data_IF_071595982962
#
_entry.id   IF_071595982962
#
_cell.length_a   1.000
_cell.length_b   1.000
_cell.length_c   1.000
_cell.angle_alpha   90.00
_cell.angle_beta   90.00
_cell.angle_gamma   90.00
#
_symmetry.space_group_name_H-M   'P 1'
#
loop_
_entity.id
_entity.type
_entity.pdbx_description
1 polymer ?
#
# COMPACT_ATOMS: atom_id res chain seq x y z
N UNK A 1 -2.42 18.54 2.70
CA UNK A 1 -4.12 18.24 2.87
C UNK A 1 -4.88 17.14 2.20
N UNK A 2 -4.15 16.65 1.64
CA UNK A 2 -4.69 15.08 0.85
C UNK A 2 -4.29 13.11 1.80
N UNK A 3 -3.39 13.41 2.59
CA UNK A 3 -3.24 12.94 4.10
C UNK A 3 -4.58 12.01 4.85
N UNK A 4 -5.78 13.27 5.11
CA UNK A 4 -6.99 13.24 5.84
C UNK A 4 -8.11 12.47 5.41
N UNK A 5 -8.49 12.30 3.92
CA UNK A 5 -9.06 12.34 3.34
C UNK A 5 -9.47 10.64 3.50
N UNK A 6 -8.51 9.64 2.68
CA UNK A 6 -8.31 8.62 2.74
C UNK A 6 -8.34 7.54 4.43
N UNK A 7 -7.78 7.99 4.87
CA UNK A 7 -7.47 7.37 6.82
C UNK A 7 -8.71 7.23 7.35
N UNK A 8 -9.51 8.27 7.02
CA UNK A 8 -10.99 8.14 8.03
C UNK A 8 -11.74 7.12 7.74
N UNK A 9 -11.92 6.31 6.95
CA UNK A 9 -12.73 5.46 6.02
C UNK A 9 -12.30 4.17 6.41
N UNK A 10 -11.02 3.92 6.73
CA UNK A 10 -10.57 2.51 7.03
C UNK A 10 -10.49 2.10 8.71
N UNK A 11 -10.51 3.51 9.62
CA UNK A 11 -10.31 3.76 10.57
C UNK A 11 -12.01 3.57 11.18
N UNK A 12 -13.28 3.73 10.67
CA UNK A 12 -14.08 4.20 11.12
C UNK A 12 -15.08 2.65 10.90
N UNK A 13 -14.38 1.92 9.87
CA UNK A 13 -15.29 0.48 9.30
C UNK A 13 -14.16 -0.76 10.82
N UNK A 14 -13.05 -0.45 10.80
CA UNK A 14 -12.40 -1.53 11.92
C UNK A 14 -13.18 -0.82 13.13
N UNK A 15 -13.41 0.00 13.50
CA UNK A 15 -13.94 0.52 14.95
C UNK A 15 -15.48 0.04 15.17
N UNK A 16 -16.50 0.15 14.00
CA UNK A 16 -17.55 -0.38 13.77
C UNK A 16 -17.67 -2.33 13.70
N UNK A 17 -15.96 -2.64 13.36
CA UNK A 17 -16.55 -4.28 12.96
C UNK A 17 -16.01 -4.84 14.81
N UNK A 18 -15.58 -3.49 15.97
CA UNK A 18 -15.18 -4.46 17.08
C UNK A 18 -16.42 -4.10 17.43
N UNK A 19 -16.94 -2.96 17.39
CA UNK A 19 -18.45 -2.58 18.35
C UNK A 19 -19.42 -3.34 17.72
N UNK A 20 -19.38 -3.79 16.69
CA UNK A 20 -19.98 -4.87 16.01
C UNK A 20 -20.25 -6.37 16.47
N UNK A 21 -19.03 -6.77 16.70
CA UNK A 21 -18.53 -7.92 17.17
C UNK A 21 -19.02 -7.83 19.13
N UNK A 22 -18.74 -6.90 19.61
CA UNK A 22 -19.02 -6.81 21.06
C UNK A 22 -20.72 -6.58 21.04
N UNK A 23 -21.46 -6.51 20.35
CA UNK A 23 -22.80 -6.77 20.61
C UNK A 23 -23.09 -7.94 20.07
N UNK A 24 -22.71 -8.65 19.27
CA UNK A 24 -22.98 -9.83 18.49
C UNK A 24 -22.44 -11.12 19.88
N UNK A 25 -21.54 -10.48 20.46
CA UNK A 25 -21.35 -11.57 21.64
C UNK A 25 -22.46 -11.66 23.07
N UNK A 26 -23.37 -10.30 23.32
CA UNK A 26 -24.39 -10.30 23.93
C UNK A 26 -25.41 -10.89 23.58
N UNK A 27 -25.89 -11.19 22.11
CA UNK A 27 -26.85 -11.89 21.86
C UNK A 27 -26.92 -13.16 21.60
N UNK A 28 -25.40 -13.50 21.72
CA UNK A 28 -25.45 -15.43 21.96
C UNK A 28 -25.98 -15.99 23.30
N UNK A 29 -25.93 -15.34 24.23
CA UNK A 29 -26.40 -16.09 25.49
C UNK A 29 -27.97 -16.16 25.86
N UNK A 30 -28.34 -15.90 24.61
CA UNK A 30 -30.24 -15.76 24.30
C UNK A 30 -30.53 -16.93 23.24
N UNK A 31 -29.61 -17.74 22.46
CA UNK A 31 -30.70 -18.82 21.38
C UNK A 31 -29.83 -20.24 21.85
N UNK A 32 -29.78 -20.43 23.03
CA UNK A 32 -29.16 -22.05 22.89
C UNK A 32 -30.27 -23.05 23.38
N UNK A 33 -31.52 -22.61 22.84
CA UNK A 33 -32.77 -22.95 22.15
C UNK A 33 -33.26 -23.34 21.43
N UNK A 34 -33.82 -24.39 20.56
CA UNK A 34 -33.77 -24.56 19.13
C UNK A 34 -32.36 -23.95 17.85
N UNK A 35 -31.81 -24.99 17.45
CA UNK A 35 -32.36 -26.14 16.57
C UNK A 35 -31.58 -26.81 16.07
N UNK A 36 -32.18 -28.43 16.11
CA UNK A 36 -32.17 -29.59 15.93
C UNK A 36 -32.35 -29.69 13.89
N UNK A 37 -31.98 -30.59 13.29
CA UNK A 37 -31.83 -31.04 11.82
C UNK A 37 -31.62 -30.44 11.10
N UNK A 38 -30.54 -31.15 10.33
CA UNK A 38 -30.37 -31.73 8.91
C UNK A 38 -29.25 -31.09 8.20
N UNK A 39 -28.50 -32.05 7.86
CA UNK A 39 -27.23 -31.91 6.98
C UNK A 39 -27.42 -32.58 5.84
N UNK A 40 -27.54 -31.93 4.41
CA UNK A 40 -27.05 -32.15 3.30
C UNK A 40 -25.54 -32.76 2.28
N UNK A 41 -25.02 -33.96 1.64
CA UNK A 41 -24.23 -34.57 1.14
C UNK A 41 -23.07 -33.56 0.59
N UNK A 42 -21.71 -33.91 0.24
CA UNK A 42 -21.05 -33.47 0.01
C UNK A 42 -20.62 -33.64 -1.40
N UNK A 43 -20.76 -32.58 -2.18
CA UNK A 43 -19.96 -32.43 -3.99
C UNK A 43 -19.25 -32.13 -3.77
N UNK A 44 -17.84 -32.78 -4.42
CA UNK A 44 -16.78 -33.43 -4.93
C UNK A 44 -16.77 -32.02 -6.13
N UNK A 45 -16.29 -30.98 -6.31
CA UNK A 45 -15.92 -30.47 -7.76
C UNK A 45 -14.20 -30.25 -7.45
N UNK A 46 -13.06 -30.85 -8.03
CA UNK A 46 -12.14 -30.60 -8.42
C UNK A 46 -11.79 -29.93 -9.63
N UNK A 47 -10.95 -28.54 -9.37
CA UNK A 47 -10.35 -27.47 -10.34
C UNK A 47 -9.71 -28.51 -11.38
N UNK A 48 -9.52 -28.15 -12.70
CA UNK A 48 -8.71 -28.92 -13.65
C UNK A 48 -7.22 -28.12 -13.64
N UNK A 49 -6.34 -29.42 -13.55
CA UNK A 49 -4.93 -29.01 -14.12
C UNK A 49 -4.46 -27.65 -15.08
N UNK A 50 -4.10 -26.91 -15.31
CA UNK A 50 -3.71 -26.06 -16.43
C UNK A 50 -2.17 -26.39 -16.93
N UNK A 51 -1.93 -26.62 -17.95
CA UNK A 51 -0.62 -27.40 -18.85
C UNK A 51 -0.20 -25.75 -18.79
N UNK A 52 1.18 -26.10 -18.59
CA UNK A 52 2.34 -24.97 -18.84
C UNK A 52 2.48 -25.40 -20.17
N UNK A 53 2.81 -24.66 -21.23
CA UNK A 53 2.74 -24.77 -22.29
C UNK A 53 4.05 -23.26 -22.67
N UNK A 54 5.24 -23.95 -22.69
CA UNK A 54 6.16 -23.44 -22.99
C UNK A 54 6.15 -23.30 -24.72
N UNK A 55 6.46 -22.16 -24.97
CA UNK A 55 6.76 -21.34 -26.49
C UNK A 55 7.56 -20.88 -26.68
N UNK A 56 9.21 -22.11 -26.83
CA UNK A 56 10.45 -20.97 -28.18
C UNK A 56 10.16 -20.46 -28.72
N UNK A 57 10.24 -19.27 -29.31
CA UNK A 57 10.49 -18.58 -30.29
C UNK A 57 12.07 -18.20 -30.75
N UNK A 58 12.13 -18.87 -31.89
CA UNK A 58 14.05 -18.86 -32.09
C UNK A 58 13.52 -17.30 -33.10
N UNK A 59 14.60 -16.74 -33.79
CA UNK A 59 14.99 -15.42 -34.53
C UNK A 59 14.60 -16.40 -36.60
N UNK A 60 14.27 -15.54 -37.19
CA UNK A 60 14.80 -15.74 -38.59
C UNK A 60 14.03 -14.70 -39.29
N UNK A 61 14.86 -13.58 -39.50
CA UNK A 61 15.33 -13.41 -41.10
C UNK A 61 13.68 -12.40 -42.44
N UNK A 62 14.27 -11.55 -42.32
CA UNK A 62 14.57 -11.32 -44.03
C UNK A 62 13.33 -10.84 -44.68
N UNK A 63 13.55 -10.04 -45.74
CA UNK A 63 12.72 -9.54 -46.89
C UNK A 63 11.14 -9.07 -47.29
N UNK A 64 11.36 -7.77 -46.90
CA UNK A 64 10.80 -7.02 -48.11
C UNK A 64 9.29 -7.78 -49.39
N UNK A 65 8.16 -7.17 -48.88
CA UNK A 65 6.72 -6.67 -49.91
C UNK A 65 6.91 -5.22 -49.87
N UNK A 66 6.82 -4.83 -50.88
CA UNK A 66 6.60 -3.58 -51.76
C UNK A 66 5.04 -3.28 -51.89
N UNK A 67 4.30 -2.52 -51.02
CA UNK A 67 2.56 -2.76 -51.01
C UNK A 67 2.45 -0.98 -51.22
N UNK A 68 1.69 -1.16 -52.27
CA UNK A 68 0.84 0.41 -52.72
C UNK A 68 0.71 1.28 -52.05
N UNK A 69 0.95 2.45 -51.94
CA UNK A 69 0.32 3.67 -51.35
C UNK A 69 -1.35 3.61 -50.72
N UNK A 70 -1.74 3.09 -49.61
CA UNK A 70 -3.09 4.35 -49.31
C UNK A 70 -3.45 5.79 -49.48
N UNK A 71 -4.34 6.29 -49.82
CA UNK A 71 -4.07 7.67 -50.40
C UNK A 71 -4.07 8.68 -49.08
N UNK A 72 -4.03 9.90 -48.91
CA UNK A 72 -3.49 10.58 -48.02
C UNK A 72 -5.37 11.01 -47.43
N UNK A 73 -5.73 10.54 -45.98
CA UNK A 73 -6.57 10.98 -45.53
C UNK A 73 -6.75 12.36 -44.97
N UNK A 74 -7.61 13.40 -45.37
CA UNK A 74 -7.84 15.07 -44.92
C UNK A 74 -7.02 14.56 -43.70
N UNK A 75 -6.35 15.75 -43.24
CA UNK A 75 -5.66 16.35 -41.91
C UNK A 75 -6.74 17.05 -41.37
N UNK A 76 -7.36 16.19 -40.42
CA UNK A 76 -8.21 16.94 -39.62
C UNK A 76 -7.52 18.07 -38.70
N UNK A 77 -7.81 19.33 -39.11
CA UNK A 77 -7.62 20.68 -38.81
C UNK A 77 -8.15 20.73 -37.19
N UNK A 78 -7.27 20.33 -36.19
CA UNK A 78 -7.66 20.63 -34.74
C UNK A 78 -6.43 21.95 -34.55
N UNK A 79 -6.92 23.08 -35.29
CA UNK A 79 -6.19 23.82 -34.77
C UNK A 79 -7.14 24.86 -33.78
N UNK A 80 -6.92 24.60 -32.54
CA UNK A 80 -6.72 25.03 -31.47
C UNK A 80 -5.46 25.67 -31.24
N UNK A 81 -5.15 27.18 -31.47
CA UNK A 81 -3.63 27.20 -31.50
C UNK A 81 -3.22 27.41 -29.83
N UNK A 82 -2.93 26.37 -29.60
CA UNK A 82 -2.24 25.86 -28.02
C UNK A 82 -0.54 26.72 -28.53
N UNK A 83 -0.08 27.52 -28.14
CA UNK A 83 1.26 27.95 -28.41
C UNK A 83 1.90 26.85 -27.84
N UNK A 84 3.21 26.50 -28.81
CA UNK A 84 4.04 25.43 -29.79
C UNK A 84 4.40 24.83 -28.45
N UNK A 85 4.43 23.49 -27.39
CA UNK A 85 4.87 23.63 -26.00
C UNK A 85 6.55 23.41 -26.29
N UNK A 86 7.15 24.61 -25.04
CA UNK A 86 8.35 24.05 -25.76
C UNK A 86 9.13 22.21 -24.91
N UNK A 87 10.12 22.11 -25.58
CA UNK A 87 10.69 20.72 -25.11
C UNK A 87 10.98 20.36 -23.12
N UNK A 88 10.88 21.60 -22.79
CA UNK A 88 11.48 21.41 -21.35
C UNK A 88 10.29 21.22 -20.23
N UNK A 89 9.40 22.45 -21.34
CA UNK A 89 7.61 22.00 -20.49
C UNK A 89 7.55 20.60 -20.93
N UNK A 90 7.36 20.03 -21.98
CA UNK A 90 7.22 18.19 -22.17
C UNK A 90 7.38 17.55 -21.23
N UNK A 91 8.89 17.76 -20.91
CA UNK A 91 9.70 16.68 -20.07
C UNK A 91 9.31 17.06 -18.86
N UNK A 92 9.23 18.56 -18.18
CA UNK A 92 8.50 18.67 -16.59
C UNK A 92 7.14 18.20 -16.43
N UNK A 93 6.63 17.80 -17.43
CA UNK A 93 4.94 17.29 -17.57
C UNK A 93 5.33 16.12 -17.21
N UNK A 94 5.81 15.37 -18.06
CA UNK A 94 6.37 14.00 -17.96
C UNK A 94 6.59 13.44 -16.75
N UNK A 95 7.83 14.15 -16.07
CA UNK A 95 7.99 13.94 -14.91
C UNK A 95 7.07 14.24 -13.64
N UNK A 96 6.26 15.37 -13.86
CA UNK A 96 5.12 15.16 -13.11
C UNK A 96 4.14 14.13 -12.93
N UNK A 97 3.65 13.94 -14.21
CA UNK A 97 3.11 12.60 -14.03
C UNK A 97 3.75 11.57 -13.59
N UNK A 98 4.85 11.11 -13.90
CA UNK A 98 5.40 10.06 -13.25
C UNK A 98 4.89 9.87 -11.56
N UNK A 99 5.75 11.28 -11.09
CA UNK A 99 5.71 11.95 -9.67
C UNK A 99 4.41 11.18 -9.37
N UNK A 100 3.37 12.17 -9.56
CA UNK A 100 2.15 11.76 -9.19
C UNK A 100 1.43 10.55 -9.35
N UNK A 101 1.69 9.35 -10.58
CA UNK A 101 1.52 8.10 -9.87
C UNK A 101 2.00 7.29 -8.97
N UNK A 102 3.67 7.83 -8.96
CA UNK A 102 4.48 7.07 -7.86
C UNK A 102 3.92 7.33 -6.65
N UNK A 103 3.47 8.83 -6.11
CA UNK A 103 2.84 9.00 -4.46
C UNK A 103 1.55 8.00 -5.01
N UNK A 104 0.84 7.82 -5.41
CA UNK A 104 -0.30 7.58 -5.33
C UNK A 104 0.02 5.88 -4.88
N UNK A 105 0.68 5.04 -5.59
CA UNK A 105 1.39 3.85 -5.20
C UNK A 105 1.38 3.38 -4.09
N UNK A 106 2.82 4.63 -4.21
CA UNK A 106 3.07 4.92 -2.53
C UNK A 106 2.30 4.81 -1.39
N UNK A 107 1.18 5.76 -1.31
CA UNK A 107 0.41 5.73 -0.44
C UNK A 107 -0.46 4.61 -0.25
N UNK A 108 -0.91 4.24 -1.22
CA UNK A 108 -1.98 2.66 -1.71
C UNK A 108 -0.70 1.22 -0.56
N UNK A 109 0.39 1.83 -0.90
CA UNK A 109 1.45 0.66 -0.09
C UNK A 109 1.25 1.34 1.89
N UNK A 110 1.54 1.82 2.24
CA UNK A 110 1.48 2.29 2.90
C UNK A 110 -0.24 2.07 3.82
N UNK A 111 -1.03 2.61 3.10
CA UNK A 111 -2.64 2.30 3.69
C UNK A 111 -3.03 0.35 3.40
N UNK A 112 -1.67 -0.37 2.87
CA UNK A 112 -1.44 -1.79 2.96
C UNK A 112 -1.01 -2.12 4.01
N UNK A 113 0.31 -1.40 4.30
CA UNK A 113 1.59 -1.49 5.18
C UNK A 113 0.56 -1.79 6.64
N UNK A 114 -0.20 -0.59 7.08
CA UNK A 114 -0.99 -0.30 8.30
C UNK A 114 -2.43 -1.24 8.57
N UNK A 115 -2.69 -1.55 7.15
CA UNK A 115 -3.96 -2.53 7.84
C UNK A 115 -3.20 -4.06 8.31
N UNK A 116 -2.11 -4.29 7.73
CA UNK A 116 -1.09 -5.71 8.02
C UNK A 116 -0.93 -5.08 9.50
N UNK A 117 -0.72 -4.12 10.15
CA UNK A 117 0.16 -3.41 11.07
C UNK A 117 -0.89 -4.08 12.24
N UNK A 118 -1.99 -3.55 12.02
CA UNK A 118 -3.23 -3.57 12.69
C UNK A 118 -3.94 -5.27 12.80
N UNK A 119 -3.53 -5.83 12.08
CA UNK A 119 -4.20 -7.53 11.80
C UNK A 119 -2.95 -8.14 12.78
N UNK A 120 -1.64 -7.60 12.88
CA UNK A 120 -0.72 -8.28 13.72
C UNK A 120 -0.96 -8.03 15.05
N UNK A 121 -1.65 -7.05 15.20
CA UNK A 121 -2.13 -6.17 17.25
C UNK A 121 -3.41 -7.58 16.97
N UNK A 122 -3.81 -7.48 16.38
CA UNK A 122 -5.40 -7.84 16.69
C UNK A 122 -4.94 -9.56 17.02
N UNK A 123 -4.50 -9.84 15.69
CA UNK A 123 -3.71 -11.70 16.10
C UNK A 123 -3.29 -11.76 17.72
N UNK A 124 -1.98 -10.39 17.66
CA UNK A 124 -1.45 -11.14 18.98
C UNK A 124 -2.51 -11.11 20.33
N UNK A 125 -3.14 -10.10 20.18
CA UNK A 125 -4.36 -9.74 21.51
C UNK A 125 -5.32 -11.28 21.43
N UNK A 126 -5.67 -12.20 20.39
CA UNK A 126 -6.33 -12.95 20.48
C UNK A 126 -5.44 -14.02 21.01
N UNK A 127 -3.92 -14.52 20.38
CA UNK A 127 -3.03 -15.16 21.12
C UNK A 127 -3.01 -14.99 22.30
N UNK A 128 -2.95 -14.17 23.09
CA UNK A 128 -2.58 -13.71 24.32
C UNK A 128 -3.44 -13.93 25.36
N UNK A 129 -5.06 -13.58 24.77
CA UNK A 129 -6.54 -13.96 25.21
C UNK A 129 -6.85 -15.70 25.67
N UNK A 130 -6.21 -16.40 24.85
CA UNK A 130 -6.13 -17.63 24.25
C UNK A 130 -5.06 -18.49 25.37
N UNK A 131 -3.97 -17.50 25.38
CA UNK A 131 -2.88 -18.58 26.75
C UNK A 131 -3.20 -18.16 27.91
N UNK A 132 -4.04 -16.77 28.22
CA UNK A 132 -3.97 -16.48 29.29
C UNK A 132 -5.72 -17.89 29.88
N UNK A 133 -6.82 -17.77 29.25
CA UNK A 133 -7.55 -18.38 29.36
C UNK A 133 -7.17 -20.09 29.33
N UNK A 134 -6.33 -20.85 28.21
CA UNK A 134 -5.74 -22.04 28.64
C UNK A 134 -4.70 -22.39 30.38
N UNK A 135 -4.41 -21.18 30.55
CA UNK A 135 -3.41 -21.27 32.31
C UNK A 135 -4.81 -21.04 33.45
N UNK A 136 -5.98 -20.57 33.24
CA UNK A 136 -7.10 -20.76 33.95
C UNK A 136 -7.72 -21.85 33.73
N UNK A 137 -7.62 -22.98 32.53
CA UNK A 137 -8.00 -23.69 32.72
C UNK A 137 -7.28 -24.96 32.93
N UNK A 138 -6.04 -24.86 32.84
CA UNK A 138 -5.29 -25.89 33.67
C UNK A 138 -5.25 -25.95 35.26
N UNK A 139 -5.92 -25.13 35.80
CA UNK A 139 -5.46 -24.85 37.18
C UNK A 139 -7.00 -25.45 37.93
N UNK A 140 -8.07 -25.56 36.58
CA UNK A 140 -9.04 -26.66 37.28
C UNK A 140 -9.27 -28.05 36.68
N UNK A 141 -8.63 -28.84 36.84
CA UNK A 141 -7.63 -30.58 36.42
C UNK A 141 -8.82 -31.38 35.80
N UNK A 142 -10.03 -30.93 35.22
CA UNK A 142 -10.74 -31.65 34.66
C UNK A 142 -10.97 -31.85 32.72
N UNK A 143 -10.08 -30.31 32.58
CA UNK A 143 -10.28 -30.48 30.52
C UNK A 143 -10.56 -31.96 30.32
N UNK A 144 -11.39 -31.96 29.32
CA UNK A 144 -11.43 -33.27 28.52
C UNK A 144 -10.52 -33.07 27.48
N UNK A 145 -9.59 -34.23 26.98
CA UNK A 145 -8.73 -34.36 25.98
C UNK A 145 -8.76 -33.57 24.87
N UNK A 146 -10.29 -33.84 24.28
CA UNK A 146 -10.49 -33.45 22.87
C UNK A 146 -10.43 -31.28 22.63
N UNK A 147 -10.55 -30.79 24.35
CA UNK A 147 -10.30 -29.70 24.62
C UNK A 147 -9.14 -28.49 24.07
N UNK A 148 -7.81 -29.90 24.23
CA UNK A 148 -6.69 -29.68 24.47
C UNK A 148 -6.11 -29.56 22.78
N UNK A 149 -6.93 -30.70 21.96
CA UNK A 149 -6.33 -30.86 20.49
C UNK A 149 -6.84 -29.79 20.26
N UNK A 150 -7.84 -29.01 20.27
CA UNK A 150 -8.74 -28.18 19.78
C UNK A 150 -7.95 -26.85 20.16
N UNK A 151 -7.67 -26.29 21.39
CA UNK A 151 -6.66 -25.16 21.13
C UNK A 151 -5.17 -25.33 20.95
N UNK A 152 -4.66 -26.53 21.05
CA UNK A 152 -3.52 -26.69 20.01
C UNK A 152 -3.89 -26.02 18.69
N UNK A 153 -4.89 -26.46 18.24
CA UNK A 153 -4.87 -26.05 16.43
C UNK A 153 -5.72 -24.83 16.48
N UNK A 154 -6.24 -24.04 17.56
CA UNK A 154 -6.24 -22.49 17.09
C UNK A 154 -4.90 -21.53 17.30
N UNK A 155 -3.96 -22.24 17.95
CA UNK A 155 -2.57 -21.47 18.32
C UNK A 155 -1.91 -21.70 17.31
N UNK A 156 -1.93 -23.05 16.64
CA UNK A 156 -0.97 -22.75 15.33
C UNK A 156 -1.94 -22.09 14.06
N UNK A 157 -3.12 -22.33 14.37
CA UNK A 157 -3.49 -21.35 12.80
C UNK A 157 -3.58 -20.06 13.72
N UNK A 158 -3.38 -19.71 14.78
CA UNK A 158 -3.18 -18.37 14.63
C UNK A 158 -1.64 -17.40 14.48
N UNK A 159 -0.76 -18.55 14.89
CA UNK A 159 0.84 -18.24 14.44
C UNK A 159 0.97 -18.19 13.14
N UNK A 160 0.08 -19.00 12.19
CA UNK A 160 0.61 -19.44 10.81
C UNK A 160 -0.33 -17.36 9.97
N UNK A 161 -1.44 -17.44 11.07
CA UNK A 161 -2.28 -16.08 10.42
C UNK A 161 -0.76 -14.48 10.80
N UNK A 162 -0.79 -14.90 11.91
CA UNK A 162 0.46 -13.89 12.28
C UNK A 162 1.51 -13.60 11.50
N UNK A 163 2.15 -14.49 11.25
CA UNK A 163 3.26 -15.31 9.89
C UNK A 163 3.22 -14.53 8.72
N UNK A 164 1.88 -14.98 8.06
CA UNK A 164 1.26 -14.47 6.50
C UNK A 164 1.36 -13.10 6.73
N UNK A 165 0.61 -12.39 7.96
CA UNK A 165 0.49 -10.68 7.95
C UNK A 165 2.06 -10.24 8.21
N UNK A 166 2.73 -10.93 9.06
CA UNK A 166 4.33 -10.24 8.28
C UNK A 166 4.79 -10.09 6.94
N UNK A 167 4.79 -11.55 6.69
CA UNK A 167 5.10 -11.49 5.16
C UNK A 167 4.51 -10.03 4.26
N UNK A 168 3.41 -10.01 4.73
CA UNK A 168 2.10 -8.92 3.88
C UNK A 168 3.18 -8.01 4.85
N UNK A 169 3.36 -7.51 5.57
CA UNK A 169 3.78 -6.22 6.06
C UNK A 169 4.97 -6.07 5.64
N UNK A 170 6.07 -6.90 5.44
CA UNK A 170 7.36 -6.74 5.04
C UNK A 170 7.67 -6.97 3.45
N UNK A 171 6.29 -6.95 2.55
CA UNK A 171 6.27 -7.15 1.53
C UNK A 171 5.88 -5.89 0.83
N UNK A 172 4.90 -5.15 1.51
CA UNK A 172 4.54 -3.63 1.65
C UNK A 172 5.72 -3.15 1.98
N UNK A 173 6.36 -3.28 2.81
CA UNK A 173 7.95 -2.24 3.30
C UNK A 173 8.90 -2.15 2.04
N UNK A 174 8.91 -3.37 1.58
CA UNK A 174 9.90 -3.33 0.48
C UNK A 174 9.26 -2.39 -0.80
N UNK A 175 7.88 -2.49 -0.71
CA UNK A 175 7.43 -1.91 -2.18
C UNK A 175 7.66 -0.44 -1.94
N UNK A 176 6.60 0.23 -0.52
CA UNK A 176 7.36 1.60 0.17
C UNK A 176 8.76 2.36 -0.27
N UNK A 177 10.09 1.36 -0.08
CA UNK A 177 10.87 1.54 -0.38
C UNK A 177 11.39 1.52 -1.73
N UNK A 178 10.68 1.03 -2.64
CA UNK A 178 11.08 1.21 -4.07
C UNK A 178 10.42 2.24 -4.86
N UNK A 179 9.32 2.15 -4.01
CA UNK A 179 8.62 4.02 -4.68
C UNK A 179 9.29 4.98 -4.33
N UNK A 180 9.63 5.16 -2.45
CA UNK A 180 10.75 6.10 -2.03
C UNK A 180 11.89 6.53 -3.01
N UNK A 181 12.63 5.40 -3.53
CA UNK A 181 13.46 5.38 -4.29
C UNK A 181 13.46 6.28 -5.74
N UNK A 182 12.06 5.47 -6.24
CA UNK A 182 11.79 6.44 -7.43
C UNK A 182 11.35 7.81 -7.17
N UNK A 183 10.82 7.87 -6.04
CA UNK A 183 10.55 9.60 -5.98
C UNK A 183 12.11 10.62 -6.10
N UNK A 184 13.08 9.91 -5.68
CA UNK A 184 14.40 10.26 -5.55
C UNK A 184 14.87 10.61 -6.90
N UNK A 185 14.87 9.62 -7.73
CA UNK A 185 15.53 9.26 -9.09
C UNK A 185 14.48 10.59 -9.67
N UNK A 186 13.15 10.69 -9.53
CA UNK A 186 12.39 12.02 -10.50
C UNK A 186 13.00 13.29 -10.11
N UNK A 187 12.85 13.09 -8.98
CA UNK A 187 13.84 14.44 -8.13
C UNK A 187 15.15 15.50 -9.03
N UNK A 188 16.08 14.05 -9.33
CA UNK A 188 17.06 14.16 -9.97
C UNK A 188 16.69 14.13 -11.54
N UNK A 189 16.06 13.58 -12.29
CA UNK A 189 15.43 14.11 -13.49
C UNK A 189 15.31 15.19 -13.59
N UNK A 190 14.42 15.72 -12.24
CA UNK A 190 13.95 17.09 -13.01
C UNK A 190 15.20 18.38 -12.10
N UNK A 191 16.02 18.25 -11.62
CA UNK A 191 17.41 18.70 -11.48
C UNK A 191 17.82 18.91 -12.69
N UNK A 192 18.37 17.47 -13.28
CA UNK A 192 18.66 17.35 -14.45
C UNK A 192 18.21 18.61 -15.40
N UNK A 193 16.60 18.11 -16.01
CA UNK A 193 16.23 19.17 -16.99
C UNK A 193 16.24 21.27 -16.22
N UNK A 194 16.43 21.29 -14.96
CA UNK A 194 16.51 22.48 -15.06
C UNK A 194 18.23 22.97 -15.20
N UNK A 195 18.97 22.53 -15.15
CA UNK A 195 20.48 22.23 -15.57
C UNK A 195 20.54 22.66 -16.98
N UNK A 196 19.69 21.53 -17.65
CA UNK A 196 19.65 21.64 -18.82
C UNK A 196 19.54 22.83 -19.93
N UNK A 197 18.14 23.44 -18.88
CA UNK A 197 16.85 24.51 -19.65
C UNK A 197 17.99 25.85 -19.31
N UNK A 198 18.49 26.18 -17.94
CA UNK A 198 19.44 27.14 -17.69
C UNK A 198 20.53 27.72 -18.62
N UNK A 199 20.98 26.09 -18.85
CA UNK A 199 22.67 26.46 -19.85
C UNK A 199 21.86 26.59 -21.60
N UNK A 200 20.81 25.78 -21.71
CA UNK A 200 20.17 26.32 -23.09
C UNK A 200 19.19 27.77 -23.37
N UNK A 201 18.62 27.74 -22.64
CA UNK A 201 17.79 29.34 -22.76
C UNK A 201 18.23 29.70 -21.54
N UNK A 202 18.70 30.07 -20.67
CA UNK A 202 19.36 31.11 -19.95
C UNK A 202 18.91 31.02 -18.59
N UNK A 203 19.43 31.49 -17.43
CA UNK A 203 18.79 31.62 -16.21
C UNK A 203 17.62 31.94 -15.84
N UNK A 204 17.28 32.92 -16.46
CA UNK A 204 15.89 34.06 -16.82
C UNK A 204 14.23 33.59 -17.20
N UNK A 205 15.06 32.06 -18.39
CA UNK A 205 14.08 31.18 -18.09
C UNK A 205 13.53 30.25 -17.21
N UNK A 206 14.45 29.74 -16.30
CA UNK A 206 14.55 28.79 -15.59
C UNK A 206 13.76 29.00 -14.36
N UNK A 207 14.01 30.44 -14.04
CA UNK A 207 14.09 30.89 -12.66
C UNK A 207 12.39 31.63 -12.81
N UNK A 208 12.51 32.42 -13.42
CA UNK A 208 11.94 33.87 -13.54
C UNK A 208 10.15 33.39 -14.25
N UNK A 209 10.42 32.50 -15.32
CA UNK A 209 9.62 32.74 -16.20
C UNK A 209 8.43 31.18 -15.96
N UNK A 210 7.16 31.56 -15.95
CA UNK A 210 6.24 30.60 -15.58
C UNK A 210 6.07 29.63 -16.65
N UNK A 211 5.88 28.20 -16.33
CA UNK A 211 5.40 27.76 -17.39
C UNK A 211 4.15 27.26 -16.75
N UNK A 212 3.43 26.70 -17.87
CA UNK A 212 1.86 26.64 -18.21
C UNK A 212 1.01 27.59 -17.30
N UNK A 213 1.40 28.91 -17.27
CA UNK A 213 0.96 30.18 -16.13
C UNK A 213 1.07 30.03 -14.85
N UNK A 214 1.88 28.51 -14.26
CA UNK A 214 1.36 28.35 -12.71
C UNK A 214 3.39 29.25 -12.19
N UNK A 215 4.11 28.46 -12.31
CA UNK A 215 5.51 28.23 -11.64
C UNK A 215 6.35 28.28 -12.84
N UNK A 216 7.69 29.03 -11.98
CA UNK A 216 8.70 29.04 -12.61
C UNK A 216 9.03 27.45 -12.61
N UNK A 217 10.21 26.64 -13.30
CA UNK A 217 10.55 25.48 -13.44
C UNK A 217 11.71 24.89 -12.19
N UNK A 218 12.55 26.11 -11.89
CA UNK A 218 12.98 26.18 -10.53
C UNK A 218 12.03 26.06 -8.96
N UNK A 219 10.93 26.36 -8.99
CA UNK A 219 9.99 26.07 -8.23
C UNK A 219 9.29 24.33 -8.24
N UNK A 220 8.95 24.25 -9.28
CA UNK A 220 8.47 22.71 -9.40
C UNK A 220 9.77 21.65 -8.67
N UNK A 221 10.89 21.93 -9.69
CA UNK A 221 12.07 21.48 -8.55
C UNK A 221 11.87 21.45 -7.70
N UNK A 222 12.18 22.30 -6.49
CA UNK A 222 11.90 22.67 -5.20
C UNK A 222 11.00 21.96 -4.59
N UNK A 223 9.88 21.90 -4.48
CA UNK A 223 8.52 21.32 -4.44
C UNK A 223 8.24 20.28 -4.61
N UNK A 224 8.78 19.44 -5.86
CA UNK A 224 9.34 17.45 -5.80
C UNK A 224 10.51 17.48 -5.07
N UNK A 225 11.27 18.05 -5.04
CA UNK A 225 12.44 17.63 -3.53
C UNK A 225 11.96 18.02 -2.10
N UNK A 226 11.25 18.77 -1.81
CA UNK A 226 10.39 19.01 -0.49
C UNK A 226 10.00 17.38 0.08
N UNK A 227 9.06 17.50 -1.30
CA UNK A 227 8.16 15.98 -1.05
C UNK A 227 8.95 14.76 -1.00
N UNK A 228 9.79 14.76 -1.73
CA UNK A 228 10.69 13.32 -1.79
C UNK A 228 11.87 13.54 -0.21
N UNK A 229 11.54 14.61 0.10
CA UNK A 229 12.05 14.52 1.82
C UNK A 229 11.00 13.92 2.99
N UNK A 230 9.61 14.25 2.46
CA UNK A 230 8.22 14.10 3.31
C UNK A 230 8.63 12.34 3.62
N UNK A 231 8.50 11.77 1.48
CA UNK A 231 8.16 10.25 2.31
C UNK A 231 9.82 9.71 2.74
N UNK A 232 11.00 10.12 2.62
CA UNK A 232 12.06 9.81 3.08
C UNK A 232 11.42 9.28 4.72
N UNK A 233 11.09 10.34 5.27
CA UNK A 233 10.90 10.94 6.33
C UNK A 233 9.49 9.89 7.05
N UNK A 234 8.41 9.85 5.78
CA UNK A 234 7.31 8.97 6.79
C UNK A 234 7.54 7.30 6.88
N UNK A 235 8.77 6.91 5.47
CA UNK A 235 9.10 5.71 5.35
C UNK A 235 10.09 5.27 6.74
N UNK A 236 11.03 6.17 7.26
CA UNK A 236 11.67 5.87 9.02
C UNK A 236 10.84 5.56 9.72
N UNK A 237 9.77 6.57 9.77
CA UNK A 237 8.46 5.99 10.81
C UNK A 237 8.26 4.55 10.82
N UNK A 238 7.64 4.32 9.30
CA UNK A 238 6.95 3.16 8.94
C UNK A 238 7.99 2.29 9.27
N UNK A 239 9.30 2.23 9.23
CA UNK A 239 10.13 1.34 9.60
C UNK A 239 10.24 1.15 10.93
N UNK A 240 10.36 2.01 11.50
CA UNK A 240 10.33 1.97 13.38
C UNK A 240 9.19 1.38 13.82
N UNK A 241 7.98 1.56 13.05
CA UNK A 241 7.05 0.78 13.44
C UNK A 241 6.55 -0.79 13.36
N UNK A 242 7.99 -1.18 12.31
CA UNK A 242 7.82 -2.60 11.54
C UNK A 242 8.76 -2.82 12.08
N UNK A 243 9.95 -2.83 12.65
CA UNK A 243 10.82 -3.45 13.85
C UNK A 243 9.98 -3.98 14.90
N UNK A 244 8.82 -2.57 15.49
CA UNK A 244 8.54 -3.03 16.63
C UNK A 244 7.82 -3.73 16.99
N UNK A 245 6.79 -4.42 15.64
CA UNK A 245 5.63 -5.39 15.40
C UNK A 245 6.45 -6.71 14.91
N UNK A 246 7.62 -6.30 14.88
CA UNK A 246 8.25 -7.82 13.98
C UNK A 246 8.92 -7.93 14.95
N UNK A 247 9.13 -7.90 16.07
CA UNK A 247 10.04 -8.18 17.47
C UNK A 247 8.89 -9.14 18.19
N UNK A 248 9.41 -10.42 18.19
CA UNK A 248 9.12 -11.70 18.82
C UNK A 248 9.03 -11.36 20.54
N UNK A 249 9.85 -10.30 21.24
CA UNK A 249 10.06 -9.68 22.32
C UNK A 249 9.10 -8.49 22.94
N UNK A 250 8.58 -8.19 22.32
CA UNK A 250 7.55 -7.25 22.41
C UNK A 250 6.19 -7.55 22.61
N UNK A 251 5.63 -7.00 23.31
CA UNK A 251 4.46 -7.64 24.21
C UNK A 251 3.08 -7.07 23.42
N UNK A 252 1.89 -7.16 23.42
CA UNK A 252 0.62 -6.55 22.71
C UNK A 252 0.48 -5.62 22.95
N UNK A 253 0.51 -5.17 24.39
CA UNK A 253 0.49 -3.92 24.72
C UNK A 253 1.24 -2.80 23.93
N UNK A 254 3.29 -3.13 23.60
CA UNK A 254 3.89 -2.15 23.25
C UNK A 254 3.48 -2.01 21.59
N UNK A 255 2.82 -3.26 20.93
CA UNK A 255 2.52 -2.50 19.38
C UNK A 255 1.90 -2.33 19.35
N UNK A 256 0.60 -1.99 20.51
CA UNK A 256 -0.56 -1.29 20.24
C UNK A 256 -0.51 0.15 20.56
N UNK A 257 0.44 0.07 22.09
CA UNK A 257 1.03 1.64 21.99
C UNK A 257 2.07 2.33 20.25
N UNK A 258 2.57 1.33 19.89
CA UNK A 258 3.57 1.79 18.77
C UNK A 258 2.36 2.64 17.51
N UNK A 259 1.86 1.10 17.57
CA UNK A 259 0.60 1.81 16.08
C UNK A 259 -0.16 3.17 16.46
N UNK A 260 -0.89 3.17 18.07
CA UNK A 260 -1.35 4.46 18.21
C UNK A 260 -0.32 5.52 17.88
N UNK A 261 0.75 5.73 18.73
CA UNK A 261 1.96 6.83 18.08
C UNK A 261 2.04 7.43 17.02
N UNK A 262 2.48 6.00 16.06
CA UNK A 262 2.27 6.01 14.70
C UNK A 262 1.10 7.24 14.20
N UNK A 263 -0.03 6.57 14.88
CA UNK A 263 -0.98 7.35 13.80
C UNK A 263 -1.48 8.57 14.84
N UNK A 264 -0.98 9.05 15.53
CA UNK A 264 -0.87 10.18 16.54
C UNK A 264 0.38 11.21 15.76
N UNK A 265 1.76 10.63 15.59
CA UNK A 265 2.48 11.66 14.61
C UNK A 265 1.90 11.67 13.13
N UNK A 266 1.06 10.78 12.67
CA UNK A 266 0.61 11.36 11.14
C UNK A 266 -0.47 12.41 11.36
N UNK A 267 -1.27 12.75 12.22
CA UNK A 267 -2.11 13.47 11.94
C UNK A 267 -1.12 14.99 12.48
N UNK A 268 -0.02 14.60 13.37
CA UNK A 268 0.56 16.01 13.49
C UNK A 268 1.05 17.01 12.32
N UNK A 269 1.66 15.87 11.02
CA UNK A 269 2.28 16.65 10.41
C UNK A 269 1.43 16.94 9.12
N UNK A 270 0.34 16.85 9.35
CA UNK A 270 -0.87 17.45 8.52
C UNK A 270 -1.06 19.16 8.75
N UNK A 271 -0.04 19.65 9.48
CA UNK A 271 -1.17 20.91 9.99
C UNK A 271 -0.31 22.57 9.68
N UNK A 272 1.14 21.70 8.84
CA UNK A 272 1.86 23.07 8.45
C UNK A 272 1.62 23.42 6.70
N UNK A 273 0.75 25.02 6.79
CA UNK A 273 -0.09 24.99 5.45
C UNK A 273 1.50 26.06 4.42
#
# INVERSE_FOLDING_TARGET
>A
MCLVLLHNDIGEDLASRVQAREKASEHEEASDKFFSCQQPPLLLLAPPLFASRGMVRSPAQLRGTKSPSPAPSPSRSSSVNTPAENPYQRKARALLVEFSLTRKSWHDQVGLALRHAASIVLIRSDLSATDLNSAVFLKQQDAPFDAAAAQQGFKSAGHERLEASYRQLLGAMSSIETQTALTLTISQKFESVLIEASKTRGMSFAFEQPLWLTWPLARFNDEVLELTGQFRASRSLMTALTQTLTDPIKTHEECQAALTRHRANSNSTSFAP
#
